data_IF_054006657448
#
_entry.id   IF_054006657448
#
_cell.length_a   1.000
_cell.length_b   1.000
_cell.length_c   1.000
_cell.angle_alpha   90.00
_cell.angle_beta   90.00
_cell.angle_gamma   90.00
#
_symmetry.space_group_name_H-M   'P 1'
#
loop_
_entity.id
_entity.type
_entity.pdbx_description
1 polymer ?
#
# COMPACT_ATOMS: atom_id res chain seq x y z
N UNK A 1 -13.15 -4.89 21.88
CA UNK A 1 -14.81 -4.21 22.00
C UNK A 1 -15.45 -5.84 20.93
N UNK A 2 -16.76 -6.33 22.14
CA UNK A 2 -17.23 -7.03 21.38
C UNK A 2 -18.11 -6.46 20.43
N UNK A 3 -18.38 -7.54 19.73
CA UNK A 3 -18.99 -7.04 18.42
C UNK A 3 -18.42 -6.61 17.31
N UNK A 4 -16.66 -5.91 17.54
CA UNK A 4 -16.17 -5.13 16.57
C UNK A 4 -15.43 -6.80 15.63
N UNK A 5 -16.10 -6.18 14.48
CA UNK A 5 -15.15 -7.06 13.23
C UNK A 5 -14.23 -6.55 12.94
N UNK A 6 -13.41 -7.49 12.92
CA UNK A 6 -11.84 -7.07 11.90
C UNK A 6 -11.87 -6.07 10.47
N UNK A 7 -12.55 -6.21 10.01
CA UNK A 7 -12.68 -5.60 8.75
C UNK A 7 -13.43 -3.90 9.23
N UNK A 8 -14.18 -3.68 10.48
CA UNK A 8 -14.29 -2.60 10.96
C UNK A 8 -12.88 -1.20 11.60
N UNK A 9 -11.80 -2.29 11.63
CA UNK A 9 -10.84 -1.81 11.99
C UNK A 9 -9.36 -1.55 10.73
N UNK A 10 -10.12 -2.18 9.98
CA UNK A 10 -9.35 -2.02 7.95
C UNK A 10 -8.98 -0.60 7.63
N UNK A 11 -8.05 0.35 7.62
CA UNK A 11 -7.88 1.25 7.05
C UNK A 11 -7.68 1.15 5.49
N UNK A 12 -8.48 1.74 4.29
CA UNK A 12 -8.12 1.82 2.62
C UNK A 12 -7.92 2.70 2.21
N UNK A 13 -6.73 3.19 2.29
CA UNK A 13 -6.83 4.22 0.81
C UNK A 13 -6.65 3.94 -0.58
N UNK A 14 -6.81 5.19 -1.86
CA UNK A 14 -6.54 4.67 -3.06
C UNK A 14 -5.79 5.37 -3.38
N UNK A 15 -4.88 5.51 -4.55
CA UNK A 15 -3.74 6.18 -4.82
C UNK A 15 -3.67 5.97 -6.35
N UNK A 16 -3.69 6.92 -7.36
CA UNK A 16 -3.65 6.73 -8.91
C UNK A 16 -2.10 6.67 -8.83
N UNK A 17 -1.55 6.43 -9.82
CA UNK A 17 -0.21 6.32 -10.31
C UNK A 17 -0.07 7.64 -10.79
N UNK A 18 0.91 8.22 -10.86
CA UNK A 18 1.38 9.47 -11.74
C UNK A 18 2.85 9.41 -12.34
N UNK A 19 3.41 8.69 -11.80
CA UNK A 19 4.98 8.23 -12.13
C UNK A 19 5.11 7.93 -13.38
N UNK A 20 5.50 8.37 -14.84
CA UNK A 20 5.23 8.26 -15.89
C UNK A 20 6.17 6.54 -15.90
N UNK A 21 6.92 5.90 -15.20
CA UNK A 21 6.90 4.86 -15.24
C UNK A 21 6.43 3.87 -14.42
N UNK A 22 5.42 4.63 -13.59
CA UNK A 22 4.40 3.06 -12.96
C UNK A 22 5.43 3.06 -11.73
N UNK A 23 4.73 1.59 -11.10
CA UNK A 23 5.44 0.90 -9.95
C UNK A 23 6.59 0.76 -10.53
N UNK A 24 7.82 0.90 -10.15
CA UNK A 24 8.86 0.03 -10.57
C UNK A 24 9.90 0.03 -9.13
N UNK A 25 11.34 -0.42 -9.29
CA UNK A 25 11.82 -0.98 -8.45
C UNK A 25 11.97 0.27 -7.25
N UNK A 26 12.23 1.70 -7.58
CA UNK A 26 13.15 2.30 -6.68
C UNK A 26 11.74 2.96 -6.08
N UNK A 27 10.73 3.27 -6.62
CA UNK A 27 9.45 3.91 -5.72
C UNK A 27 8.89 2.41 -5.12
N UNK A 28 8.91 1.46 -5.21
CA UNK A 28 8.02 -0.30 -4.91
C UNK A 28 9.01 -0.44 -3.57
N UNK A 29 10.36 0.05 -3.78
CA UNK A 29 11.19 -0.09 -2.60
C UNK A 29 11.06 1.10 -1.32
N UNK A 30 10.71 2.01 -2.00
CA UNK A 30 10.38 3.09 -0.92
C UNK A 30 9.39 2.53 0.05
N UNK A 31 8.57 2.55 -0.82
CA UNK A 31 6.87 1.83 -0.33
C UNK A 31 7.36 0.69 0.93
N UNK A 32 7.99 -0.45 0.05
CA UNK A 32 8.27 -1.54 0.93
C UNK A 32 8.81 -1.10 2.30
N UNK A 33 9.47 -0.42 2.50
CA UNK A 33 10.60 -0.02 3.36
C UNK A 33 9.72 0.77 4.52
N UNK A 34 9.02 1.14 4.01
CA UNK A 34 8.20 2.50 4.67
C UNK A 34 6.83 1.57 5.48
N UNK A 35 6.57 0.10 4.71
CA UNK A 35 5.88 -0.32 5.25
C UNK A 35 6.03 -1.27 6.57
N UNK A 36 7.64 -2.14 5.89
CA UNK A 36 8.08 -2.67 6.87
C UNK A 36 8.13 -2.62 8.37
N UNK A 37 8.14 -0.77 8.91
CA UNK A 37 8.20 -0.02 9.64
C UNK A 37 7.04 -0.07 10.32
N UNK A 38 5.93 -0.91 9.55
CA UNK A 38 4.56 -1.16 10.63
C UNK A 38 4.25 -2.82 10.97
N UNK A 39 3.87 -2.80 11.98
CA UNK A 39 3.35 -4.43 12.56
C UNK A 39 2.19 -4.88 11.81
N UNK A 40 1.06 -3.90 11.44
CA UNK A 40 -0.25 -4.43 10.56
C UNK A 40 0.25 -4.73 9.25
N UNK A 41 -1.11 -5.54 8.81
CA UNK A 41 -0.58 -5.76 7.63
C UNK A 41 -1.08 -5.09 6.20
N UNK A 42 -0.41 -4.97 5.58
CA UNK A 42 -0.54 -4.49 4.52
C UNK A 42 -0.47 -4.70 3.26
N UNK A 43 -1.32 -4.55 2.42
CA UNK A 43 -1.76 -5.15 1.00
C UNK A 43 -1.70 -4.16 -0.04
N UNK A 44 -1.40 -4.51 -0.76
CA UNK A 44 -1.72 -3.35 -2.37
C UNK A 44 -2.39 -4.12 -3.68
N UNK A 45 -3.61 -3.65 -3.83
CA UNK A 45 -4.14 -4.37 -5.37
C UNK A 45 -3.84 -3.56 -5.96
N UNK A 46 -4.53 -4.11 -6.98
CA UNK A 46 -4.41 -3.17 -8.49
C UNK A 46 -4.49 -4.32 -9.48
N UNK A 47 -5.56 -3.80 -10.59
CA UNK A 47 -6.10 -4.72 -11.40
C UNK A 47 -6.21 -6.05 -11.09
N UNK A 48 -6.97 -6.45 -10.37
CA UNK A 48 -7.34 -7.73 -9.88
C UNK A 48 -6.33 -8.85 -9.56
N UNK A 49 -4.88 -7.95 -8.87
CA UNK A 49 -3.77 -8.28 -8.82
C UNK A 49 -3.91 -8.07 -6.86
N UNK A 50 -2.87 -8.90 -6.59
CA UNK A 50 -2.94 -8.24 -4.92
C UNK A 50 -1.10 -8.35 -4.31
N UNK A 51 -0.44 -7.31 -3.80
CA UNK A 51 0.53 -7.43 -3.14
C UNK A 51 0.99 -7.49 -1.93
N UNK A 52 2.30 -7.97 -1.29
CA UNK A 52 2.53 -7.76 -0.40
C UNK A 52 2.68 -6.33 -0.21
N UNK A 53 2.81 -5.44 1.00
CA UNK A 53 2.56 -3.66 0.79
C UNK A 53 4.54 -3.82 1.50
N UNK A 54 4.87 -4.77 2.18
CA UNK A 54 6.18 -4.64 2.74
C UNK A 54 7.13 -5.40 2.06
N UNK A 55 6.94 -5.89 0.54
CA UNK A 55 8.05 -7.21 0.11
C UNK A 55 7.86 -6.23 -2.04
N UNK A 56 9.29 -5.93 -2.33
CA UNK A 56 9.37 -4.91 -3.43
C UNK A 56 9.04 -5.53 -4.02
N UNK A 57 9.66 -7.09 -4.80
CA UNK A 57 9.15 -7.85 -5.52
C UNK A 57 7.75 -8.20 -5.88
N UNK A 58 6.83 -8.37 -4.92
CA UNK A 58 5.44 -8.54 -4.88
C UNK A 58 5.02 -7.07 -5.63
N UNK A 59 5.04 -5.74 -4.76
CA UNK A 59 4.82 -4.86 -5.58
C UNK A 59 5.11 -4.62 -6.99
N UNK A 60 6.06 -4.97 -7.11
CA UNK A 60 6.78 -5.04 -8.99
C UNK A 60 6.18 -5.84 -9.66
N UNK A 61 5.46 -7.35 -9.26
CA UNK A 61 5.04 -8.08 -9.41
C UNK A 61 3.29 -7.77 -10.27
N UNK A 62 2.60 -6.30 -9.73
CA UNK A 62 1.15 -5.92 -9.58
C UNK A 62 1.79 -4.87 -11.17
N UNK A 63 2.93 -4.75 -11.86
CA UNK A 63 3.05 -4.47 -12.94
C UNK A 63 1.81 -3.10 -13.44
N UNK A 64 1.58 -2.81 -12.44
CA UNK A 64 1.13 -1.26 -12.27
C UNK A 64 1.63 0.15 -12.96
N UNK A 65 0.52 0.72 -13.37
CA UNK A 65 1.42 2.14 -14.83
C UNK A 65 0.93 2.99 -14.47
N UNK A 66 1.22 3.96 -15.04
CA UNK A 66 0.75 5.57 -15.21
C UNK A 66 -0.69 5.40 -14.84
N UNK A 67 -1.43 5.91 -14.15
CA UNK A 67 -2.80 6.00 -14.38
C UNK A 67 -3.77 4.63 -13.66
N UNK A 68 -2.75 3.80 -13.23
CA UNK A 68 -3.80 2.99 -12.35
C UNK A 68 -3.52 3.09 -11.14
N UNK A 69 -4.56 2.69 -10.72
CA UNK A 69 -5.21 2.83 -9.15
C UNK A 69 -4.40 1.88 -8.36
N UNK A 70 -3.91 2.13 -6.82
CA UNK A 70 -3.91 1.32 -6.09
C UNK A 70 -4.33 1.43 -5.06
N UNK A 71 -5.28 0.29 -4.52
CA UNK A 71 -5.96 0.14 -3.36
C UNK A 71 -5.10 -0.48 -2.28
N UNK A 72 -4.83 0.33 -0.94
CA UNK A 72 -4.25 -0.21 -0.11
C UNK A 72 -4.55 -0.35 1.17
N UNK A 73 -4.35 -1.37 2.13
CA UNK A 73 -5.14 -2.00 3.21
C UNK A 73 -4.57 -1.89 4.02
N UNK A 74 -4.80 -1.84 5.22
CA UNK A 74 -3.80 -1.61 6.39
C UNK A 74 -4.46 -2.52 7.68
N UNK A 75 -3.95 -3.53 8.15
CA UNK A 75 -5.49 -4.31 9.55
C UNK A 75 -4.14 -4.32 10.77
N UNK A 76 -4.32 -3.80 11.49
CA UNK A 76 -3.47 -3.85 12.70
C UNK A 76 -3.57 -2.76 13.64
N UNK A 77 -2.57 -3.28 14.67
CA UNK A 77 -2.86 -2.36 15.45
C UNK A 77 -2.61 -0.87 15.21
N UNK A 78 -1.23 -0.45 14.35
CA UNK A 78 -1.03 0.61 13.85
C UNK A 78 -1.28 0.90 12.80
N UNK A 79 -2.41 0.52 12.23
CA UNK A 79 -2.82 0.92 11.02
C UNK A 79 -3.02 2.17 10.93
N UNK A 80 -3.81 2.85 11.96
CA UNK A 80 -3.91 4.14 11.44
C UNK A 80 -2.43 4.92 11.11
N UNK A 81 -1.24 4.94 12.04
CA UNK A 81 -0.33 5.37 11.77
C UNK A 81 0.18 5.15 10.41
N UNK A 82 0.29 3.76 9.96
CA UNK A 82 1.02 3.51 8.80
C UNK A 82 0.03 4.04 7.48
N UNK A 83 -1.69 3.99 7.65
CA UNK A 83 -2.33 4.61 6.73
C UNK A 83 -1.92 6.25 6.31
N UNK A 84 -1.47 7.15 7.73
CA UNK A 84 -1.18 8.23 7.21
C UNK A 84 0.17 8.39 6.38
N UNK A 85 1.32 7.60 7.12
CA UNK A 85 2.39 7.76 6.30
C UNK A 85 2.46 7.42 5.00
N UNK A 86 1.71 6.07 4.68
CA UNK A 86 1.99 5.99 3.22
C UNK A 86 1.35 6.61 2.33
N UNK A 87 0.00 7.16 2.75
CA UNK A 87 -0.80 8.04 1.94
C UNK A 87 0.29 9.31 1.61
N UNK A 88 0.47 9.51 2.89
CA UNK A 88 1.68 11.18 2.12
C UNK A 88 3.06 10.40 1.46
N UNK A 89 3.30 9.04 1.93
CA UNK A 89 4.33 9.15 1.07
C UNK A 89 4.71 8.75 -0.02
N UNK A 90 3.23 7.90 -0.80
CA UNK A 90 2.94 7.49 -2.09
C UNK A 90 2.74 8.82 -3.08
N UNK A 91 2.75 9.75 -2.50
CA UNK A 91 2.08 11.03 -3.17
C UNK A 91 3.62 11.64 -3.67
N UNK A 92 4.35 11.40 -3.04
CA UNK A 92 5.67 12.03 -3.63
C UNK A 92 6.78 10.88 -4.77
N UNK A 93 6.28 10.27 -4.07
CA UNK A 93 7.27 8.95 -4.57
C UNK A 93 6.74 8.30 -5.88
N UNK A 94 5.07 7.73 -5.96
CA UNK A 94 4.40 7.59 -7.44
C UNK A 94 3.77 8.58 -7.55
#
# INVERSE_FOLDING_TARGET
VEGVKRGEFMITFTYIISDANGLHARNALQVARAAEGYQCRIQVSSGGKTANGKQVLSLIGLSARKGAELLFSMDGEDEAEAAAYLQALVKEVI
#
